data_IF_901074216284
#
_entry.id   IF_901074216284
#
_cell.length_a   1.000
_cell.length_b   1.000
_cell.length_c   1.000
_cell.angle_alpha   90.00
_cell.angle_beta   90.00
_cell.angle_gamma   90.00
#
_symmetry.space_group_name_H-M   'P 1'
#
loop_
_entity.id
_entity.type
_entity.pdbx_description
1 polymer ?
#
# COMPACT_ATOMS: atom_id res chain seq x y z
N UNK A 1 -19.39 4.49 8.88
CA UNK A 1 -18.92 3.44 9.59
C UNK A 1 -17.41 2.93 9.03
N UNK A 2 -16.76 2.30 10.13
CA UNK A 2 -15.79 1.81 10.15
C UNK A 2 -15.53 0.69 10.75
N UNK A 3 -15.10 -0.13 10.95
CA UNK A 3 -14.66 -1.47 10.95
C UNK A 3 -13.19 -1.81 11.48
N UNK A 4 -12.67 -2.09 12.46
CA UNK A 4 -11.06 -2.88 12.75
C UNK A 4 -11.36 -4.28 12.55
N UNK A 5 -10.46 -4.58 11.67
CA UNK A 5 -10.09 -5.73 10.80
C UNK A 5 -9.22 -6.61 11.65
N UNK A 6 -9.23 -8.06 11.49
CA UNK A 6 -8.82 -8.94 12.16
C UNK A 6 -7.93 -9.94 10.72
N UNK A 7 -6.94 -10.71 11.42
CA UNK A 7 -6.07 -11.90 11.00
C UNK A 7 -7.03 -12.25 9.15
N UNK A 8 -7.85 -12.65 9.52
CA UNK A 8 -9.18 -13.38 8.54
C UNK A 8 -9.07 -12.45 7.65
N UNK A 9 -9.32 -10.80 7.68
CA UNK A 9 -9.25 -10.36 7.07
C UNK A 9 -7.99 -10.01 5.43
N UNK A 10 -7.12 -10.04 6.25
CA UNK A 10 -5.93 -10.23 5.53
C UNK A 10 -5.13 -11.76 5.39
N UNK A 11 -5.46 -12.71 5.62
CA UNK A 11 -5.10 -13.96 5.21
C UNK A 11 -5.06 -14.13 3.99
N UNK A 12 -5.57 -13.75 2.71
CA UNK A 12 -5.02 -14.14 1.47
C UNK A 12 -4.28 -13.15 0.86
N UNK A 13 -3.40 -12.47 1.82
CA UNK A 13 -1.92 -12.02 1.82
C UNK A 13 -1.02 -12.73 2.19
N UNK A 14 -0.83 -12.96 3.21
CA UNK A 14 -0.14 -13.57 4.16
C UNK A 14 -0.04 -15.27 3.41
N UNK A 15 -0.23 -15.33 2.65
CA UNK A 15 -0.77 -17.26 2.01
C UNK A 15 0.73 -16.71 0.72
N UNK A 16 0.86 -15.55 0.89
CA UNK A 16 2.40 -15.55 -0.05
C UNK A 16 3.70 -15.73 0.48
N UNK A 17 3.47 -15.15 2.20
CA UNK A 17 4.91 -15.95 2.95
C UNK A 17 5.38 -16.86 2.70
N UNK A 18 4.79 -17.34 2.87
CA UNK A 18 5.83 -19.29 2.66
C UNK A 18 6.74 -19.58 1.49
N UNK A 19 6.59 -18.48 0.66
CA UNK A 19 7.07 -18.63 -0.71
C UNK A 19 7.88 -17.71 -1.07
N UNK A 20 8.32 -16.47 -0.56
CA UNK A 20 9.35 -15.50 -1.07
C UNK A 20 10.35 -14.59 -0.14
N UNK A 21 10.55 -15.02 0.87
CA UNK A 21 11.51 -13.85 1.58
C UNK A 21 12.40 -13.29 1.01
N UNK A 22 12.18 -13.13 -0.37
CA UNK A 22 13.05 -12.60 -1.60
C UNK A 22 12.82 -11.01 -1.55
N UNK A 23 13.37 -10.37 -2.86
CA UNK A 23 12.52 -8.98 -3.24
C UNK A 23 12.22 -8.71 -4.55
N UNK A 24 11.29 -10.17 -4.82
CA UNK A 24 10.16 -10.26 -6.00
C UNK A 24 8.89 -9.54 -5.62
N UNK A 25 8.37 -8.83 -6.74
CA UNK A 25 6.64 -8.09 -6.46
C UNK A 25 6.17 -9.03 -5.53
N UNK A 26 5.92 -10.56 -5.08
CA UNK A 26 5.03 -11.07 -4.57
C UNK A 26 5.56 -11.27 -3.27
N UNK A 27 6.59 -10.90 -3.08
CA UNK A 27 7.00 -10.45 -1.04
C UNK A 27 5.94 -9.68 -0.78
N UNK A 28 5.19 -8.55 -1.59
CA UNK A 28 4.60 -7.47 -1.14
C UNK A 28 3.22 -8.27 -1.80
N UNK A 29 2.66 -8.22 -2.94
CA UNK A 29 1.51 -8.38 -3.19
C UNK A 29 1.48 -10.08 -4.33
N UNK A 30 0.25 -10.50 -2.97
CA UNK A 30 -0.05 -12.21 -3.72
C UNK A 30 -0.19 -12.01 -5.29
N UNK A 31 0.50 -13.34 -6.01
CA UNK A 31 0.24 -13.50 -7.56
C UNK A 31 -0.96 -13.74 -7.88
N UNK A 32 -1.80 -12.93 -7.52
CA UNK A 32 -3.23 -13.25 -8.24
C UNK A 32 -3.81 -12.37 -8.71
N UNK A 33 -2.79 -11.02 -9.26
CA UNK A 33 -3.22 -10.00 -10.29
C UNK A 33 -2.92 -10.40 -12.06
N UNK A 34 -3.65 -9.68 -12.61
CA UNK A 34 -3.36 -9.58 -14.04
C UNK A 34 -2.05 -8.50 -14.11
N UNK A 35 -2.03 -7.76 -13.41
CA UNK A 35 -0.71 -6.36 -13.46
C UNK A 35 -0.19 -6.61 -12.39
N UNK A 36 1.13 -6.26 -12.26
CA UNK A 36 1.72 -5.31 -10.94
C UNK A 36 2.96 -3.75 -11.49
N UNK A 37 3.16 -3.26 -10.54
CA UNK A 37 4.45 -2.05 -10.84
C UNK A 37 4.62 -1.65 -9.17
N UNK A 38 5.75 -1.02 -9.49
CA UNK A 38 6.17 -0.48 -8.63
C UNK A 38 6.07 1.08 -8.76
N UNK A 39 6.01 1.83 -7.92
CA UNK A 39 6.02 3.62 -7.74
C UNK A 39 6.79 3.76 -6.87
N UNK A 40 7.73 4.87 -7.48
CA UNK A 40 9.08 5.43 -6.42
C UNK A 40 8.17 6.88 -5.18
N UNK A 41 8.22 6.74 -4.17
CA UNK A 41 8.00 7.65 -3.47
C UNK A 41 8.69 9.43 -4.08
N UNK A 42 8.00 9.94 -3.68
CA UNK A 42 8.36 11.13 -3.49
C UNK A 42 9.78 11.50 -2.55
N UNK A 43 10.73 12.21 -2.57
CA UNK A 43 11.98 12.43 -1.71
C UNK A 43 11.19 13.40 -0.98
N UNK A 44 11.78 13.55 0.59
CA UNK A 44 11.72 14.28 1.52
C UNK A 44 10.54 15.05 1.49
N UNK A 45 9.21 14.53 1.43
CA UNK A 45 7.80 15.41 1.63
C UNK A 45 7.75 15.79 0.78
N UNK A 46 8.30 16.96 0.04
CA UNK A 46 8.43 17.51 -1.83
C UNK A 46 7.09 16.79 -2.17
N UNK A 47 6.07 17.37 -2.81
CA UNK A 47 4.94 16.93 -4.12
C UNK A 47 4.14 15.88 -3.12
N UNK A 48 4.12 15.37 -1.99
CA UNK A 48 3.90 14.36 -1.30
C UNK A 48 2.38 13.84 -1.31
N UNK A 49 1.54 15.54 -0.79
CA UNK A 49 0.49 15.73 -1.56
C UNK A 49 -0.20 15.44 -3.04
N UNK A 50 0.61 16.40 -4.20
CA UNK A 50 0.31 15.89 -5.46
C UNK A 50 0.65 14.32 -5.55
N UNK A 51 1.32 13.37 -5.07
CA UNK A 51 1.65 12.14 -5.34
C UNK A 51 -0.07 10.89 -4.82
N UNK A 52 0.02 11.56 -3.36
CA UNK A 52 -0.80 10.80 -2.83
C UNK A 52 -2.14 11.09 -3.52
N UNK A 53 -2.59 12.40 -4.24
CA UNK A 53 -3.81 12.46 -5.31
C UNK A 53 -4.17 11.35 -6.20
N UNK A 54 -2.51 11.59 -7.05
CA UNK A 54 -2.34 10.36 -8.04
C UNK A 54 -2.43 8.99 -7.87
N UNK A 55 -1.70 8.98 -7.10
CA UNK A 55 -2.13 7.44 -6.16
C UNK A 55 -3.35 7.27 -5.92
N UNK A 56 -4.17 7.82 -5.38
CA UNK A 56 -5.69 7.92 -4.93
C UNK A 56 -6.65 8.06 -6.30
N UNK A 57 -6.29 8.48 -7.10
CA UNK A 57 -7.79 9.07 -7.73
C UNK A 57 -7.87 7.82 -8.66
N UNK A 58 -6.91 6.87 -9.70
CA UNK A 58 -7.12 5.60 -10.17
C UNK A 58 -8.04 4.79 -9.38
N UNK A 59 -8.01 4.22 -7.90
CA UNK A 59 -8.29 3.68 -6.86
C UNK A 59 -10.11 3.71 -6.42
N UNK A 60 -10.11 4.90 -7.01
CA UNK A 60 -10.90 5.53 -6.35
C UNK A 60 -12.33 5.24 -7.54
N UNK A 61 -11.91 5.56 -8.42
CA UNK A 61 -12.41 4.94 -9.97
C UNK A 61 -12.73 3.83 -10.04
N UNK A 62 -12.04 2.60 -9.62
CA UNK A 62 -11.76 1.51 -10.12
C UNK A 62 -12.73 0.77 -9.10
N UNK A 63 -12.92 1.27 -7.80
CA UNK A 63 -13.60 1.08 -6.86
C UNK A 63 -14.88 1.79 -6.19
N UNK A 64 -15.63 2.26 -7.24
CA UNK A 64 -16.64 3.37 -6.61
C UNK A 64 -17.36 2.88 -5.71
N UNK A 65 -17.72 3.40 -5.09
CA UNK A 65 -18.94 3.03 -3.91
C UNK A 65 -18.63 1.67 -3.16
N UNK A 66 -17.47 1.02 -2.78
CA UNK A 66 -16.71 0.44 -2.30
C UNK A 66 -15.73 0.88 -0.95
N UNK A 67 -16.38 0.25 0.13
CA UNK A 67 -15.20 -0.12 1.12
C UNK A 67 -13.54 -0.09 0.73
N UNK A 68 -12.77 -0.02 1.58
CA UNK A 68 -11.61 0.16 1.12
C UNK A 68 -11.23 -0.44 2.77
N UNK A 69 -10.09 -1.70 2.90
CA UNK A 69 -9.74 -1.73 4.02
C UNK A 69 -7.79 -0.96 3.91
N UNK A 70 -7.97 0.04 5.13
CA UNK A 70 -6.89 0.74 5.13
C UNK A 70 -5.56 0.29 6.20
N UNK A 71 -4.69 -0.47 6.04
CA UNK A 71 -3.71 -0.93 6.91
C UNK A 71 -2.38 0.12 7.06
N UNK A 72 -2.38 0.79 8.78
CA UNK A 72 -1.40 1.46 9.29
C UNK A 72 -0.34 0.45 9.91
N UNK A 73 1.17 0.52 9.54
CA UNK A 73 2.19 -0.30 9.82
C UNK A 73 2.51 0.54 11.12
N UNK A 74 2.70 -0.15 12.36
CA UNK A 74 2.80 0.03 13.77
C UNK A 74 4.50 0.33 13.86
N UNK A 75 5.29 1.34 13.41
CA UNK A 75 6.67 1.38 13.96
C UNK A 75 7.19 1.98 15.15
N UNK A 76 6.03 1.92 16.00
CA UNK A 76 6.05 2.75 17.27
C UNK A 76 6.52 4.37 17.01
N UNK A 77 5.97 4.77 16.36
CA UNK A 77 5.95 6.34 15.93
C UNK A 77 4.96 7.11 16.39
N UNK A 78 4.41 6.65 17.00
CA UNK A 78 3.14 7.00 17.20
C UNK A 78 1.76 7.92 15.85
N UNK A 79 2.24 7.61 15.06
CA UNK A 79 1.71 8.43 14.02
C UNK A 79 0.23 7.58 13.47
N UNK A 80 -0.12 6.75 13.72
CA UNK A 80 -1.24 5.55 13.66
C UNK A 80 -2.50 6.09 13.88
N UNK A 81 -3.84 5.88 13.66
CA UNK A 81 -4.78 5.91 14.05
C UNK A 81 -5.36 5.35 14.55
N UNK A 82 -5.74 5.15 15.95
CA UNK A 82 -6.50 3.69 16.57
C UNK A 82 -5.50 3.38 17.54
N UNK A 83 -3.98 4.31 17.75
CA UNK A 83 -3.00 2.95 18.34
C UNK A 83 -3.49 1.57 19.22
N UNK A 84 -4.07 1.71 19.93
CA UNK A 84 -4.86 0.83 20.93
C UNK A 84 -6.17 -0.22 20.10
N UNK A 85 -5.87 -0.06 18.68
CA UNK A 85 -6.78 -1.08 18.31
C UNK A 85 -6.05 -2.49 18.23
N UNK A 86 -6.90 -3.85 18.34
CA UNK A 86 -6.31 -4.93 17.86
C UNK A 86 -5.55 -5.06 16.59
N UNK A 87 -4.04 -5.44 16.41
CA UNK A 87 -3.21 -5.54 15.30
C UNK A 87 -3.47 -6.23 14.36
N UNK A 88 -3.56 -7.05 13.46
CA UNK A 88 -3.04 -7.68 12.49
C UNK A 88 -1.50 -8.03 11.85
N UNK A 89 -0.99 -9.27 11.87
CA UNK A 89 -0.05 -9.47 11.88
C UNK A 89 0.64 -9.88 10.26
N UNK A 90 0.97 -9.20 9.30
CA UNK A 90 1.67 -9.46 8.12
C UNK A 90 2.92 -9.31 7.72
N UNK A 91 3.40 -10.08 6.55
CA UNK A 91 4.63 -10.37 6.33
C UNK A 91 5.62 -10.71 7.10
N UNK A 92 6.66 -10.28 7.23
CA UNK A 92 7.80 -10.83 8.39
C UNK A 92 7.18 -10.77 9.62
N UNK A 93 6.43 -10.54 10.43
CA UNK A 93 5.33 -10.59 11.69
C UNK A 93 5.19 -9.24 11.93
N UNK A 94 5.06 -8.25 11.33
CA UNK A 94 5.18 -7.01 11.47
C UNK A 94 3.53 -6.66 11.98
N UNK A 95 3.10 -5.49 12.99
CA UNK A 95 1.93 -5.60 12.89
C UNK A 95 1.44 -4.05 12.28
N UNK A 96 0.25 -4.19 11.91
CA UNK A 96 -0.86 -3.25 11.49
C UNK A 96 -2.45 -3.20 11.90
N UNK A 97 -2.47 -1.91 12.45
CA UNK A 97 -3.59 -1.65 12.22
C UNK A 97 -4.78 -1.48 10.91
N UNK A 98 -5.89 -2.27 11.17
CA UNK A 98 -6.30 -2.74 9.97
C UNK A 98 -7.75 -2.18 9.97
N UNK A 99 -8.42 -0.80 9.03
CA UNK A 99 -9.68 -0.36 9.73
C UNK A 99 -10.40 -0.47 7.96
N UNK A 100 -11.44 -1.00 8.19
CA UNK A 100 -12.54 -0.82 6.86
C UNK A 100 -13.05 0.19 7.11
N UNK A 101 -12.98 1.37 5.68
CA UNK A 101 -13.46 2.33 5.97
C UNK A 101 -13.81 3.00 4.50
N UNK A 102 -14.38 4.17 4.12
CA UNK A 102 -14.72 5.13 2.98
C UNK A 102 -13.35 5.60 2.18
N UNK A 103 -13.56 5.19 1.26
CA UNK A 103 -11.86 5.85 0.18
C UNK A 103 -11.07 7.48 0.76
N UNK A 104 -12.51 7.91 1.21
CA UNK A 104 -12.07 9.39 1.70
C UNK A 104 -10.69 9.44 2.71
N UNK A 105 -10.84 8.32 3.45
CA UNK A 105 -10.37 8.53 4.86
C UNK A 105 -8.89 7.92 4.76
N UNK A 106 -8.76 7.35 3.53
CA UNK A 106 -7.16 7.19 3.53
C UNK A 106 -6.14 8.47 3.51
N UNK A 107 -6.72 9.47 2.84
CA UNK A 107 -5.65 10.69 2.99
C UNK A 107 -5.41 11.66 4.38
N UNK A 108 -6.76 10.68 5.14
CA UNK A 108 -7.06 11.46 6.51
C UNK A 108 -6.83 11.37 8.02
N UNK A 109 -7.07 9.84 7.86
CA UNK A 109 -6.54 8.87 9.24
C UNK A 109 -4.86 9.26 9.57
N UNK A 110 -3.81 9.55 9.20
CA UNK A 110 -2.81 9.28 9.77
C UNK A 110 -2.37 10.86 9.98
N UNK A 111 -2.04 10.61 10.95
CA UNK A 111 -1.12 11.96 12.20
C UNK A 111 -0.11 12.39 11.68
N UNK A 112 -0.45 13.87 11.08
CA UNK A 112 0.65 14.65 10.85
C UNK A 112 1.65 15.13 12.50
N UNK A 113 2.65 14.34 12.40
CA UNK A 113 3.55 15.22 13.23
C UNK A 113 4.95 15.11 12.99
N UNK A 114 5.42 15.56 13.89
CA UNK A 114 7.07 16.75 13.36
C UNK A 114 7.64 15.57 12.53
N UNK A 115 7.62 14.15 12.32
CA UNK A 115 8.10 13.05 11.49
C UNK A 115 7.78 13.00 10.71
N UNK A 116 6.50 12.78 10.78
CA UNK A 116 5.25 11.80 9.24
C UNK A 116 4.92 12.39 8.01
N UNK A 117 5.28 13.84 8.27
CA UNK A 117 5.22 14.76 7.29
C UNK A 117 5.68 14.19 6.22
N UNK A 118 6.57 13.57 6.19
CA UNK A 118 7.38 13.53 4.68
C UNK A 118 7.17 11.65 4.28
N UNK A 119 6.54 10.76 5.00
CA UNK A 119 5.71 9.56 4.49
C UNK A 119 4.53 9.38 3.77
N UNK A 120 3.81 10.91 4.02
CA UNK A 120 2.83 11.41 3.34
C UNK A 120 1.56 10.75 3.85
N UNK A 121 0.52 10.91 3.75
CA UNK A 121 -0.85 11.03 4.56
C UNK A 121 -1.51 9.19 4.45
N UNK A 122 -1.27 8.76 3.30
CA UNK A 122 -1.36 6.96 2.92
C UNK A 122 -1.73 6.24 3.46
N UNK A 123 -2.13 5.25 3.99
CA UNK A 123 -1.76 4.08 4.53
C UNK A 123 -0.65 3.04 3.76
N UNK A 124 -0.05 2.41 4.80
CA UNK A 124 0.86 1.28 4.16
C UNK A 124 0.28 0.68 3.34
N UNK A 125 -0.70 -0.33 3.36
CA UNK A 125 -1.72 -1.27 2.97
C UNK A 125 -2.83 -0.71 2.43
N UNK A 126 -3.46 -0.84 1.40
CA UNK A 126 -5.04 -0.76 0.90
C UNK A 126 -5.39 -1.61 -0.02
N UNK A 127 -6.63 -2.01 0.72
CA UNK A 127 -7.36 -2.97 -0.90
C UNK A 127 -9.11 -2.73 -0.77
N UNK A 128 -9.56 -2.94 -1.51
CA UNK A 128 -10.99 -2.74 -1.61
C UNK A 128 -11.46 -4.01 -0.72
N UNK A 129 -12.42 -4.10 -0.22
CA UNK A 129 -13.63 -5.21 0.26
C UNK A 129 -13.94 -6.85 -1.12
N UNK A 130 -13.49 -6.47 -2.37
CA UNK A 130 -13.36 -7.31 -3.25
C UNK A 130 -12.42 -7.84 -3.28
N UNK A 131 -11.08 -7.13 -3.09
CA UNK A 131 -9.60 -7.95 -3.02
C UNK A 131 -9.27 -7.50 -4.45
N UNK A 132 -10.29 -6.57 -5.68
CA UNK A 132 -9.89 -6.62 -7.00
C UNK A 132 -8.28 -5.74 -7.51
N UNK A 133 -7.58 -5.49 -6.38
CA UNK A 133 -6.49 -4.63 -6.09
C UNK A 133 -5.68 -4.61 -4.80
N UNK A 134 -4.59 -4.56 -4.93
CA UNK A 134 -3.75 -4.35 -3.48
C UNK A 134 -2.46 -3.37 -3.56
N UNK A 135 -2.90 -2.33 -3.05
CA UNK A 135 -1.04 -1.40 -2.74
C UNK A 135 -0.55 -1.80 -1.44
N UNK A 136 0.93 -1.63 -1.68
CA UNK A 136 1.54 -2.40 0.01
C UNK A 136 2.57 -1.74 -0.43
N UNK A 137 3.18 -0.44 0.71
CA UNK A 137 4.64 0.01 1.29
C UNK A 137 4.85 -0.57 1.99
N UNK A 138 5.98 -1.75 2.04
CA UNK A 138 7.06 -2.19 3.14
C UNK A 138 7.57 -1.20 3.70
N UNK A 139 7.59 -1.80 4.95
CA UNK A 139 8.90 -0.95 5.93
C UNK A 139 9.95 -0.94 5.45
N UNK A 140 10.65 0.49 5.37
CA UNK A 140 11.87 1.11 4.61
C UNK A 140 11.97 1.37 3.34
N UNK A 141 11.12 0.72 2.29
CA UNK A 141 11.18 0.85 0.97
C UNK A 141 10.69 2.15 0.90
N UNK A 142 11.70 2.81 -0.17
CA UNK A 142 11.11 3.99 -0.89
C UNK A 142 10.47 4.29 -2.46
N UNK A 143 9.40 2.77 -2.07
CA UNK A 143 8.41 2.45 -3.14
C UNK A 143 7.63 1.53 -2.68
N UNK A 144 6.19 1.95 -3.44
CA UNK A 144 4.89 1.61 -3.12
C UNK A 144 4.83 0.08 -4.27
N UNK A 145 4.12 -0.96 -3.92
CA UNK A 145 3.90 -1.87 -4.54
C UNK A 145 2.85 -2.04 -5.02
N UNK A 146 1.67 -2.22 -6.38
CA UNK A 146 0.73 -2.53 -6.59
C UNK A 146 0.72 -3.56 -7.51
N UNK A 147 -0.73 -4.20 -7.07
CA UNK A 147 -1.35 -5.12 -7.48
C UNK A 147 -2.73 -5.36 -8.35
N UNK A 148 -3.47 -5.83 -9.76
CA UNK A 148 -4.27 -4.87 -10.12
C UNK A 148 -5.34 -5.58 -11.21
N UNK A 149 -5.99 -4.96 -11.90
CA UNK A 149 -6.32 -5.29 -13.23
C UNK A 149 -5.22 -4.62 -13.89
N UNK A 150 -4.87 -5.20 -15.25
CA UNK A 150 -4.27 -4.65 -16.28
C UNK A 150 -4.15 -2.79 -16.54
N UNK A 151 -5.70 -2.87 -17.08
CA UNK A 151 -5.70 -1.16 -17.24
C UNK A 151 -6.12 -0.26 -15.64
N UNK A 152 -6.11 -0.76 -14.59
CA UNK A 152 -5.83 -0.42 -13.37
C UNK A 152 -3.91 0.30 -13.15
N UNK A 153 -3.12 -0.91 -13.22
CA UNK A 153 -1.91 -1.00 -13.54
C UNK A 153 -0.87 0.13 -14.53
N UNK A 154 -1.90 0.05 -15.92
CA UNK A 154 -1.53 0.67 -17.08
C UNK A 154 -1.34 2.06 -16.73
N UNK A 155 -2.77 2.93 -15.92
CA UNK A 155 -2.54 4.40 -15.51
C UNK A 155 -1.77 4.61 -14.82
N UNK A 156 -1.16 4.08 -13.86
CA UNK A 156 0.26 4.20 -13.13
C UNK A 156 1.43 4.59 -13.95
N UNK A 157 1.18 3.54 -14.45
CA UNK A 157 2.67 3.89 -15.79
C UNK A 157 2.69 4.73 -16.42
N UNK A 158 1.74 5.29 -16.68
CA UNK A 158 1.25 6.46 -18.00
C UNK A 158 0.65 7.76 -17.12
N UNK A 159 0.79 7.90 -15.98
CA UNK A 159 1.20 9.13 -14.90
C UNK A 159 1.84 9.96 -15.12
N UNK A 160 1.72 10.77 -15.63
CA UNK A 160 3.42 12.31 -15.54
C UNK A 160 3.44 12.41 -14.24
N UNK A 161 3.00 12.40 -13.08
CA UNK A 161 2.86 12.48 -11.98
C UNK A 161 3.62 11.74 -10.81
N UNK A 162 3.85 10.26 -11.85
CA UNK A 162 4.36 9.57 -10.90
C UNK A 162 5.64 8.93 -12.00
N UNK A 163 6.87 8.31 -10.79
CA UNK A 163 7.39 7.48 -11.29
C UNK A 163 7.06 6.15 -11.17
N UNK A 164 7.00 5.71 -12.02
CA UNK A 164 6.61 3.89 -12.21
C UNK A 164 6.70 2.61 -12.84
N UNK A 165 6.96 1.88 -12.45
CA UNK A 165 7.91 0.79 -13.26
C UNK A 165 7.45 -0.36 -13.31
N UNK A 166 6.41 -1.23 -14.34
CA UNK A 166 6.01 -2.56 -14.94
C UNK A 166 7.17 -3.33 -14.10
N UNK A 167 6.67 -4.51 -13.24
CA UNK A 167 7.45 -5.37 -12.54
C UNK A 167 6.39 -6.95 -12.61
N UNK A 168 7.07 -8.06 -13.35
CA UNK A 168 6.31 -9.08 -13.71
C UNK A 168 6.61 -10.01 -12.17
N UNK A 169 5.42 -10.87 -11.84
CA UNK A 169 5.75 -11.51 -10.09
C UNK A 169 6.63 -12.13 -9.90
N UNK A 170 7.89 -12.82 -10.67
CA UNK A 170 8.87 -12.99 -11.06
C UNK A 170 10.41 -12.69 -10.50
N UNK A 171 10.17 -10.83 -10.74
CA UNK A 171 10.90 -10.03 -11.09
C UNK A 171 11.20 -9.04 -9.65
N UNK A 172 12.45 -8.83 -9.41
CA UNK A 172 12.89 -7.69 -8.26
C UNK A 172 11.96 -6.84 -7.74
N UNK A 173 11.22 -6.01 -6.99
CA UNK A 173 10.31 -5.05 -7.49
C UNK A 173 11.10 -3.59 -6.77
N UNK A 174 12.56 -3.89 -6.57
CA UNK A 174 13.26 -2.48 -6.46
C UNK A 174 13.36 -1.94 -7.85
N UNK A 175 12.78 -0.36 -8.27
CA UNK A 175 13.26 0.43 -8.60
C UNK A 175 14.28 0.39 -9.38
N UNK A 176 14.78 1.22 -10.99
CA UNK A 176 15.90 1.54 -11.28
C UNK A 176 16.21 3.03 -10.37
N UNK A 177 17.84 2.74 -10.12
CA UNK A 177 18.17 3.29 -9.35
C UNK A 177 18.16 3.29 -7.37
N UNK A 178 17.36 2.07 -6.98
CA UNK A 178 17.33 2.62 -5.55
C UNK A 178 17.51 1.10 -5.39
N UNK A 179 17.94 1.32 -4.07
CA UNK A 179 18.66 -0.21 -3.23
C UNK A 179 17.42 -0.72 -2.16
N UNK A 180 17.73 -2.31 -2.34
CA UNK A 180 16.33 -2.59 -1.14
C UNK A 180 17.11 -2.29 -0.11
N UNK A 181 16.46 -2.32 0.75
CA UNK A 181 17.26 -2.23 2.75
C UNK A 181 17.61 -3.78 2.92
#
# INVERSE_FOLDING_TARGET
MWRIGTDADVAWIATSKARNMGRTITAAIPPVFEAYATIVLPPWGEGQGDHDRAMLAPLRRQSAGRSWWLGYLDTGADDIVFPDAPKVTLYWGWHYVLVEARPEQAATWRRSGDWSFWKGALPNLMFPADRSWLVSTLWDDDWTCIGGPAALVDRYLHDPGLEAYPVAPGQDRTPPGHQAP
#
